data_IF_100858478101
#
_entry.id   IF_100858478101
#
_cell.length_a   1.000
_cell.length_b   1.000
_cell.length_c   1.000
_cell.angle_alpha   90.00
_cell.angle_beta   90.00
_cell.angle_gamma   90.00
#
_symmetry.space_group_name_H-M   'P 1'
#
loop_
_entity.id
_entity.type
_entity.pdbx_description
1 polymer ?
#
# COMPACT_ATOMS: atom_id res chain seq x y z
N UNK A 1 20.16 45.34 31.27
CA UNK A 1 19.34 44.18 31.62
C UNK A 1 19.16 42.84 31.33
N UNK A 2 19.80 42.12 30.96
CA UNK A 2 20.68 41.30 31.96
C UNK A 2 19.78 40.33 33.63
N UNK A 3 19.36 39.24 33.34
CA UNK A 3 19.54 38.12 32.39
C UNK A 3 18.84 37.04 33.47
N UNK A 4 18.46 36.14 32.45
CA UNK A 4 18.61 34.36 32.65
C UNK A 4 17.55 34.05 33.81
N UNK A 5 17.59 32.44 33.44
CA UNK A 5 17.33 31.33 33.67
C UNK A 5 15.77 31.08 34.30
N UNK A 6 14.99 29.97 34.09
CA UNK A 6 15.72 28.51 33.34
C UNK A 6 14.48 27.61 32.69
N UNK A 7 14.25 27.17 31.50
CA UNK A 7 14.90 25.86 31.49
C UNK A 7 13.51 24.93 31.20
N UNK A 8 12.60 24.74 30.37
CA UNK A 8 12.51 23.62 30.26
C UNK A 8 12.37 22.79 29.18
N UNK A 9 13.19 21.67 28.47
CA UNK A 9 13.27 21.14 27.25
C UNK A 9 11.73 20.16 27.12
N UNK A 10 10.88 20.24 26.27
CA UNK A 10 10.64 19.27 25.30
C UNK A 10 10.33 18.84 24.46
N UNK A 11 11.29 18.21 23.66
CA UNK A 11 11.05 17.92 22.04
C UNK A 11 10.08 17.56 21.60
N UNK A 12 9.46 18.40 20.56
CA UNK A 12 8.93 18.02 19.46
C UNK A 12 9.25 17.98 18.50
N UNK A 13 9.51 16.30 18.09
CA UNK A 13 10.02 15.95 16.87
C UNK A 13 8.76 16.56 15.86
N UNK A 14 8.84 17.14 15.08
CA UNK A 14 8.20 17.62 13.77
C UNK A 14 8.15 15.88 12.72
N UNK A 15 7.19 15.43 12.91
CA UNK A 15 6.87 14.48 12.06
C UNK A 15 6.61 15.22 10.47
N UNK A 16 7.74 15.39 10.29
CA UNK A 16 7.10 15.83 8.37
C UNK A 16 6.01 14.90 7.67
N UNK A 17 4.90 15.22 7.64
CA UNK A 17 3.68 14.32 6.36
C UNK A 17 4.53 14.33 5.39
N UNK A 18 4.90 12.55 5.11
CA UNK A 18 5.32 12.80 3.47
C UNK A 18 3.55 12.19 2.89
N UNK A 19 3.59 13.07 2.02
CA UNK A 19 2.52 12.64 1.40
C UNK A 19 2.42 11.92 0.89
N UNK A 20 1.22 11.13 0.22
CA UNK A 20 1.14 9.95 -0.57
C UNK A 20 1.81 10.00 -1.76
N UNK A 21 3.15 8.84 -2.03
CA UNK A 21 3.33 8.83 -3.18
C UNK A 21 2.65 7.89 -4.07
N UNK A 22 2.04 8.20 -5.31
CA UNK A 22 1.50 7.77 -6.61
C UNK A 22 2.14 6.40 -6.66
N UNK A 23 1.31 5.19 -6.86
CA UNK A 23 1.62 3.63 -7.64
C UNK A 23 1.84 4.10 -8.99
N UNK A 24 3.51 4.22 -9.59
CA UNK A 24 3.17 4.39 -10.73
C UNK A 24 4.85 4.62 -11.17
N UNK A 25 5.52 3.50 -11.74
CA UNK A 25 6.30 3.76 -12.90
C UNK A 25 7.27 2.60 -12.28
N UNK A 26 7.79 1.60 -12.59
CA UNK A 26 8.60 0.32 -12.86
C UNK A 26 9.57 0.62 -14.17
N UNK A 27 10.65 1.45 -13.46
CA UNK A 27 11.50 1.72 -15.12
C UNK A 27 12.46 0.41 -15.06
N UNK A 28 12.35 -0.18 -16.43
CA UNK A 28 13.49 -1.22 -16.93
C UNK A 28 15.10 -0.66 -17.39
N UNK A 29 16.05 -1.34 -16.71
CA UNK A 29 17.11 -0.90 -16.95
C UNK A 29 17.79 -1.70 -18.24
N UNK A 30 18.45 -1.18 -19.16
CA UNK A 30 18.92 -1.42 -20.44
C UNK A 30 20.41 -2.10 -19.90
N UNK A 31 21.19 -3.21 -20.05
CA UNK A 31 22.53 -3.09 -20.34
C UNK A 31 23.30 -3.91 -21.62
N UNK A 32 24.02 -3.02 -22.31
CA UNK A 32 24.50 -3.73 -23.17
C UNK A 32 25.95 -4.48 -22.74
N UNK A 33 26.18 -5.48 -22.92
CA UNK A 33 27.62 -6.60 -23.10
C UNK A 33 28.28 -5.53 -24.46
N UNK A 34 29.56 -5.44 -24.18
CA UNK A 34 31.18 -4.66 -24.84
C UNK A 34 31.66 -6.43 -24.66
N UNK A 35 32.54 -7.04 -25.90
CA UNK A 35 33.29 -8.02 -26.03
C UNK A 35 34.60 -7.53 -25.03
N UNK A 36 35.63 -8.03 -24.36
CA UNK A 36 36.86 -8.49 -25.19
C UNK A 36 37.75 -8.93 -23.83
N UNK A 37 38.43 -9.98 -24.56
CA UNK A 37 39.38 -10.93 -24.03
C UNK A 37 40.77 -10.28 -23.84
N UNK A 38 41.65 -11.18 -23.26
CA UNK A 38 42.80 -11.77 -22.95
C UNK A 38 43.39 -11.00 -21.23
N UNK A 39 44.06 -12.07 -20.86
CA UNK A 39 44.95 -12.92 -21.10
C UNK A 39 45.74 -12.86 -20.44
N UNK A 40 46.69 -13.82 -19.22
CA UNK A 40 48.20 -14.13 -19.03
C UNK A 40 48.27 -15.34 -18.29
N UNK A 41 49.12 -16.26 -18.61
CA UNK A 41 50.03 -17.56 -18.17
C UNK A 41 50.72 -17.06 -17.09
N UNK A 42 50.95 -17.73 -16.08
CA UNK A 42 52.23 -18.05 -14.85
C UNK A 42 52.38 -19.38 -14.77
N UNK A 43 53.37 -19.40 -14.64
CA UNK A 43 54.01 -21.08 -14.88
C UNK A 43 53.91 -21.22 -13.23
N UNK A 44 54.37 -22.99 -13.12
CA UNK A 44 54.50 -23.46 -12.15
C UNK A 44 55.91 -23.79 -11.53
N UNK A 45 56.24 -23.40 -10.29
CA UNK A 45 57.44 -23.52 -9.72
C UNK A 45 56.56 -24.64 -8.57
N UNK A 46 57.49 -25.56 -8.73
CA UNK A 46 56.98 -27.24 -7.69
C UNK A 46 56.75 -27.23 -6.75
N UNK A 47 55.71 -27.78 -6.09
CA UNK A 47 55.49 -28.56 -4.71
C UNK A 47 56.03 -29.69 -4.07
N UNK A 48 56.51 -30.20 -3.21
CA UNK A 48 56.83 -31.58 -2.72
C UNK A 48 55.69 -32.87 -2.63
N UNK A 49 56.79 -33.93 -3.13
CA UNK A 49 55.85 -34.53 -3.20
C UNK A 49 54.88 -35.64 -1.99
N UNK A 50 55.02 -34.78 -0.99
CA UNK A 50 54.33 -34.98 0.49
C UNK A 50 52.88 -34.72 0.45
N UNK A 51 52.74 -33.47 -0.62
CA UNK A 51 51.53 -32.74 -0.03
C UNK A 51 50.49 -33.49 -1.05
N UNK A 52 50.73 -33.97 -2.42
CA UNK A 52 49.98 -34.54 -3.28
C UNK A 52 48.94 -35.89 -3.07
N UNK A 53 48.97 -36.09 -1.68
CA UNK A 53 48.08 -37.76 -1.03
C UNK A 53 46.85 -36.65 -0.73
N UNK A 54 47.15 -35.42 -0.33
CA UNK A 54 45.83 -34.64 0.28
C UNK A 54 45.11 -34.31 -0.88
N UNK A 55 45.62 -34.31 -2.41
CA UNK A 55 44.94 -32.71 -3.68
C UNK A 55 44.11 -34.07 -4.36
N UNK A 56 44.44 -35.77 -4.64
CA UNK A 56 43.36 -35.96 -5.45
C UNK A 56 41.66 -36.18 -4.91
N UNK A 57 41.54 -35.25 -4.02
CA UNK A 57 39.92 -35.33 -3.41
C UNK A 57 39.09 -34.05 -3.83
N UNK A 58 40.29 -33.21 -4.45
CA UNK A 58 39.46 -31.53 -4.62
C UNK A 58 38.81 -31.55 -5.67
N UNK A 59 39.06 -32.18 -6.58
CA UNK A 59 38.44 -32.12 -8.21
C UNK A 59 36.57 -32.39 -8.48
N UNK A 60 36.23 -32.54 -7.06
CA UNK A 60 34.62 -32.71 -7.57
C UNK A 60 33.75 -32.20 -6.00
N UNK A 61 33.89 -31.64 -5.78
CA UNK A 61 33.11 -30.68 -4.67
C UNK A 61 31.88 -30.73 -5.15
N UNK A 62 31.10 -31.30 -5.07
CA UNK A 62 29.59 -31.11 -5.71
C UNK A 62 28.66 -30.44 -5.11
N UNK A 63 28.92 -30.27 -3.69
CA UNK A 63 27.42 -29.05 -2.88
C UNK A 63 28.58 -28.30 -1.30
N UNK A 64 27.65 -27.97 -1.20
CA UNK A 64 28.37 -26.11 -0.36
C UNK A 64 28.40 -27.29 0.92
N UNK A 65 27.73 -28.20 1.13
CA UNK A 65 27.77 -28.78 2.75
C UNK A 65 29.20 -29.63 2.28
N UNK A 66 29.30 -30.54 1.21
CA UNK A 66 30.57 -30.68 1.05
C UNK A 66 31.73 -29.60 1.17
N UNK A 67 31.42 -29.29 0.74
CA UNK A 67 32.59 -27.68 0.88
C UNK A 67 33.07 -27.50 2.36
N UNK A 68 31.94 -27.09 3.03
CA UNK A 68 31.59 -26.60 4.46
C UNK A 68 32.53 -28.27 5.50
N UNK A 69 32.22 -29.09 5.01
CA UNK A 69 32.74 -29.79 5.61
C UNK A 69 34.55 -30.30 5.73
N UNK A 70 35.00 -29.98 4.13
CA UNK A 70 36.31 -30.16 4.35
C UNK A 70 36.71 -28.65 4.83
N UNK A 71 36.11 -27.32 4.45
CA UNK A 71 37.06 -26.41 5.28
C UNK A 71 36.88 -26.81 6.62
N UNK A 72 35.89 -27.02 7.08
CA UNK A 72 35.89 -27.75 8.81
C UNK A 72 36.91 -28.53 8.79
N UNK A 73 37.08 -29.74 8.33
CA UNK A 73 38.28 -30.48 8.63
C UNK A 73 40.03 -29.86 8.31
N UNK A 74 40.14 -28.89 7.24
CA UNK A 74 41.20 -28.57 6.89
C UNK A 74 41.34 -27.25 8.22
N UNK A 75 40.45 -26.72 8.57
CA UNK A 75 40.56 -25.55 9.60
C UNK A 75 40.86 -26.21 11.05
N UNK A 76 41.10 -27.18 11.57
CA UNK A 76 41.31 -27.87 12.26
C UNK A 76 42.29 -28.27 12.51
N UNK A 77 42.99 -28.41 11.19
CA UNK A 77 44.62 -28.74 11.32
C UNK A 77 45.82 -27.46 10.83
N UNK A 78 44.85 -26.23 10.31
CA UNK A 78 45.65 -25.34 10.28
C UNK A 78 44.74 -23.99 9.85
N UNK A 79 45.31 -22.77 10.06
CA UNK A 79 44.70 -21.50 9.87
C UNK A 79 44.42 -20.95 8.46
N UNK A 80 43.26 -20.98 8.26
CA UNK A 80 42.49 -20.80 6.69
C UNK A 80 42.78 -19.48 6.56
N UNK A 81 42.72 -18.47 5.36
CA UNK A 81 42.26 -17.29 4.45
C UNK A 81 41.27 -17.53 3.96
N UNK A 82 39.86 -17.30 4.20
CA UNK A 82 39.02 -17.63 3.28
C UNK A 82 38.63 -16.73 2.46
N UNK A 83 38.41 -16.38 1.10
CA UNK A 83 37.99 -15.32 -0.13
C UNK A 83 36.72 -15.63 -0.71
N UNK A 84 35.59 -15.36 -0.49
CA UNK A 84 34.29 -15.78 -1.11
C UNK A 84 33.90 -14.66 -2.10
N UNK A 85 33.79 -14.98 -3.53
CA UNK A 85 33.53 -14.00 -4.29
C UNK A 85 32.48 -13.24 -4.28
N UNK A 86 31.80 -12.52 -4.71
CA UNK A 86 30.52 -11.44 -4.35
C UNK A 86 29.77 -12.35 -5.90
N UNK A 87 28.95 -13.35 -5.49
CA UNK A 87 28.21 -14.11 -6.28
C UNK A 87 26.49 -14.91 -5.59
N UNK A 88 25.62 -15.02 -6.09
CA UNK A 88 24.21 -15.40 -5.35
C UNK A 88 25.02 -17.00 -4.92
N UNK A 89 25.64 -17.72 -5.35
CA UNK A 89 25.44 -18.87 -5.02
C UNK A 89 26.40 -19.12 -3.63
N UNK A 90 26.98 -18.02 -3.71
CA UNK A 90 28.43 -17.70 -2.54
C UNK A 90 27.12 -17.80 -0.98
N UNK A 91 25.90 -16.87 -1.28
CA UNK A 91 24.96 -17.38 0.05
C UNK A 91 24.74 -18.69 0.55
N UNK A 92 24.63 -19.70 -0.28
CA UNK A 92 24.80 -20.90 -0.10
C UNK A 92 25.58 -21.54 0.87
N UNK A 93 27.06 -20.96 0.23
CA UNK A 93 28.14 -21.50 0.60
C UNK A 93 28.65 -21.48 2.20
N UNK A 94 28.43 -19.63 2.56
CA UNK A 94 28.46 -18.99 3.52
C UNK A 94 27.44 -20.04 4.13
N UNK A 95 26.20 -19.90 4.45
CA UNK A 95 25.43 -20.44 5.56
C UNK A 95 25.74 -21.93 4.98
N UNK A 96 26.07 -22.32 4.78
CA UNK A 96 26.52 -24.09 5.11
C UNK A 96 27.60 -24.15 5.53
N UNK A 97 28.68 -22.84 5.57
CA UNK A 97 29.91 -22.71 6.66
C UNK A 97 29.64 -22.48 8.02
N UNK A 98 28.64 -21.41 7.98
CA UNK A 98 28.54 -20.71 9.49
C UNK A 98 27.21 -21.95 9.86
N UNK A 99 26.55 -22.91 9.43
CA UNK A 99 26.04 -24.03 9.98
C UNK A 99 26.93 -25.21 10.65
N UNK A 100 28.02 -25.31 9.95
CA UNK A 100 28.77 -26.33 9.89
C UNK A 100 30.01 -25.92 11.05
N UNK A 101 30.50 -24.68 11.33
CA UNK A 101 30.92 -24.09 12.34
C UNK A 101 30.11 -23.75 13.37
N UNK A 102 28.93 -24.03 13.87
CA UNK A 102 28.17 -24.04 14.44
C UNK A 102 27.89 -22.42 14.74
N UNK A 103 28.31 -21.46 13.99
CA UNK A 103 28.09 -20.47 14.28
C UNK A 103 27.00 -19.45 13.75
N UNK A 104 25.68 -20.17 12.91
CA UNK A 104 24.42 -19.54 12.96
C UNK A 104 23.82 -18.56 13.70
N UNK A 105 23.45 -17.31 12.98
CA UNK A 105 23.09 -16.39 14.55
C UNK A 105 21.71 -17.04 14.92
N UNK A 106 20.72 -18.05 15.15
CA UNK A 106 19.89 -18.69 15.22
C UNK A 106 19.19 -17.15 16.45
N UNK A 107 19.69 -17.74 17.61
CA UNK A 107 19.25 -16.28 18.53
C UNK A 107 19.13 -15.16 18.02
N UNK A 108 19.46 -14.52 17.02
CA UNK A 108 19.48 -13.12 16.08
C UNK A 108 18.07 -13.20 15.08
N UNK A 109 18.41 -14.46 14.57
CA UNK A 109 17.46 -14.79 13.26
C UNK A 109 15.86 -14.63 14.04
N UNK A 110 15.80 -15.22 15.51
CA UNK A 110 14.17 -15.80 16.07
C UNK A 110 14.12 -14.31 16.87
N UNK A 111 14.71 -13.13 16.96
CA UNK A 111 15.21 -11.82 17.68
C UNK A 111 14.21 -11.02 16.86
N UNK A 112 14.40 -11.43 15.11
CA UNK A 112 14.24 -10.67 14.06
C UNK A 112 12.79 -11.13 13.58
N UNK A 113 12.75 -12.10 14.06
CA UNK A 113 11.35 -12.81 13.28
C UNK A 113 10.34 -12.49 14.70
N UNK A 114 10.67 -11.90 15.48
CA UNK A 114 9.63 -12.02 17.04
C UNK A 114 9.56 -10.46 16.78
N UNK A 115 10.75 -9.74 15.97
CA UNK A 115 10.33 -8.06 16.48
C UNK A 115 9.19 -7.89 15.09
N UNK A 116 10.05 -8.65 14.28
CA UNK A 116 9.04 -8.83 12.58
C UNK A 116 7.24 -8.39 12.96
N UNK A 117 7.08 -9.91 13.42
CA UNK A 117 5.79 -10.42 14.39
C UNK A 117 4.99 -8.99 14.53
N UNK A 118 5.80 -7.95 15.81
CA UNK A 118 5.67 -7.06 16.49
C UNK A 118 5.29 -5.95 15.82
N UNK A 119 6.25 -5.85 14.99
CA UNK A 119 6.03 -4.52 13.19
C UNK A 119 4.59 -4.58 13.07
N UNK A 120 4.08 -5.89 12.61
CA UNK A 120 3.18 -6.32 12.06
C UNK A 120 2.28 -5.83 12.66
N UNK A 121 1.91 -6.62 13.96
CA UNK A 121 0.68 -6.09 14.75
C UNK A 121 0.34 -4.59 15.22
N UNK A 122 1.63 -4.03 15.16
CA UNK A 122 1.21 -2.41 15.25
C UNK A 122 1.09 -1.67 14.51
N UNK A 123 1.43 -2.48 13.42
CA UNK A 123 1.28 -1.53 11.75
C UNK A 123 -0.47 -2.30 11.33
N UNK A 124 -1.11 -3.08 11.94
CA UNK A 124 -2.18 -3.80 11.64
C UNK A 124 -2.79 -2.85 12.17
N UNK A 125 -2.61 -2.73 13.60
CA UNK A 125 -3.54 -1.92 14.66
C UNK A 125 -3.32 -0.38 13.83
N UNK A 126 -2.43 -0.18 13.96
CA UNK A 126 -1.77 1.44 13.16
C UNK A 126 -3.14 1.93 11.94
N UNK A 127 -2.91 0.92 10.87
CA UNK A 127 -3.77 0.58 9.79
C UNK A 127 -5.43 0.79 9.66
N UNK A 128 -5.79 -0.04 10.81
CA UNK A 128 -6.85 0.21 11.18
C UNK A 128 -7.35 1.43 11.90
N UNK A 129 -6.65 1.92 12.77
CA UNK A 129 -7.20 3.14 13.24
C UNK A 129 -7.14 4.50 12.51
N UNK A 130 -6.01 4.28 11.35
CA UNK A 130 -6.51 5.27 10.12
C UNK A 130 -7.06 5.14 9.37
N UNK A 131 -7.53 4.12 8.69
CA UNK A 131 -8.37 3.84 7.48
C UNK A 131 -10.17 4.40 8.68
N UNK A 132 -10.34 3.95 9.75
CA UNK A 132 -10.94 4.78 10.50
C UNK A 132 -11.36 5.87 10.83
N UNK A 133 -10.44 7.01 10.79
CA UNK A 133 -10.20 8.11 11.06
C UNK A 133 -11.00 8.43 9.62
N UNK A 134 -10.08 8.35 8.57
CA UNK A 134 -10.35 8.61 7.39
C UNK A 134 -11.91 8.57 7.10
N UNK A 135 -12.05 7.45 7.18
CA UNK A 135 -14.13 6.98 6.96
C UNK A 135 -14.68 7.99 7.69
N UNK A 136 -14.50 7.89 8.86
CA UNK A 136 -15.25 8.86 10.09
C UNK A 136 -15.02 10.31 9.25
N UNK A 137 -14.13 10.78 8.99
CA UNK A 137 -14.61 12.30 8.74
C UNK A 137 -14.77 12.18 7.51
N UNK A 138 -14.83 11.35 6.32
CA UNK A 138 -15.69 11.08 5.22
C UNK A 138 -17.07 11.17 5.18
N UNK A 139 -17.26 10.19 5.95
CA UNK A 139 -18.84 10.07 6.74
C UNK A 139 -19.62 11.33 7.27
N UNK A 140 -18.86 12.10 8.33
CA UNK A 140 -19.19 13.07 8.70
C UNK A 140 -19.46 14.36 7.64
N UNK A 141 -18.38 14.80 6.60
CA UNK A 141 -18.79 15.71 5.73
C UNK A 141 -19.53 15.27 4.58
N UNK A 142 -20.17 14.05 4.42
CA UNK A 142 -21.05 13.57 3.54
C UNK A 142 -22.37 13.68 4.39
N UNK A 143 -22.46 13.43 5.46
CA UNK A 143 -23.82 13.49 5.66
C UNK A 143 -24.24 15.06 6.31
N UNK A 144 -23.27 16.16 6.98
CA UNK A 144 -23.20 17.56 6.89
C UNK A 144 -24.10 18.05 5.91
N UNK A 145 -23.31 17.88 4.25
CA UNK A 145 -23.71 17.97 3.03
C UNK A 145 -25.17 17.34 2.43
N UNK A 146 -25.49 16.39 3.20
CA UNK A 146 -26.70 15.85 2.56
C UNK A 146 -27.98 16.66 2.24
N UNK A 147 -28.31 17.33 3.37
CA UNK A 147 -29.36 18.38 3.35
C UNK A 147 -29.38 19.77 2.41
N UNK A 148 -27.95 19.90 1.93
CA UNK A 148 -27.33 20.84 0.65
C UNK A 148 -27.39 20.31 -0.97
N UNK A 149 -26.73 19.02 -0.77
CA UNK A 149 -27.00 18.23 -1.52
C UNK A 149 -28.41 17.76 -2.20
N UNK A 150 -29.75 17.85 -1.47
CA UNK A 150 -30.78 17.12 -1.74
C UNK A 150 -31.76 18.77 -2.08
N UNK A 151 -30.75 20.06 -2.15
CA UNK A 151 -31.80 21.16 -1.77
C UNK A 151 -32.80 21.36 -0.29
N UNK A 152 -32.36 20.56 0.43
CA UNK A 152 -33.50 20.42 1.28
C UNK A 152 -33.21 21.93 2.68
N UNK A 153 -32.09 22.21 2.66
CA UNK A 153 -31.37 23.62 3.34
C UNK A 153 -32.39 24.94 2.68
N UNK A 154 -32.78 24.85 1.21
CA UNK A 154 -33.51 25.80 0.27
C UNK A 154 -34.48 26.00 0.42
N UNK A 155 -35.58 24.58 0.81
CA UNK A 155 -36.81 24.15 -0.08
C UNK A 155 -37.16 24.58 1.90
N UNK A 156 -36.69 24.04 2.94
CA UNK A 156 -36.69 23.90 4.18
C UNK A 156 -35.79 24.96 5.05
N UNK A 157 -35.58 25.68 5.27
CA UNK A 157 -34.64 26.40 6.14
C UNK A 157 -34.73 26.27 7.44
N UNK A 158 -34.10 25.56 7.82
CA UNK A 158 -33.82 25.22 9.24
C UNK A 158 -33.36 26.96 10.10
N UNK A 159 -33.46 27.03 11.27
CA UNK A 159 -33.28 27.92 12.62
C UNK A 159 -32.03 28.11 12.26
N UNK A 160 -30.85 26.86 12.06
CA UNK A 160 -29.23 26.97 11.68
C UNK A 160 -29.10 26.90 10.22
N UNK A 161 -28.60 27.71 9.60
CA UNK A 161 -27.97 27.67 8.12
C UNK A 161 -27.12 26.36 7.93
N UNK A 162 -27.75 25.79 7.14
CA UNK A 162 -26.36 24.35 6.53
C UNK A 162 -24.97 24.58 7.37
N UNK A 163 -24.70 23.19 7.62
CA UNK A 163 -23.38 23.21 8.35
C UNK A 163 -21.88 23.15 6.38
N UNK A 164 -22.61 22.75 5.66
CA UNK A 164 -21.82 22.95 4.68
C UNK A 164 -22.45 23.58 3.31
N UNK A 165 -21.70 24.46 2.61
CA UNK A 165 -22.53 24.62 1.05
C UNK A 165 -22.57 23.73 0.42
N UNK A 166 -23.64 24.23 -1.00
CA UNK A 166 -23.74 23.52 -2.24
C UNK A 166 -22.23 22.90 -2.31
N UNK A 167 -21.64 23.70 -2.64
CA UNK A 167 -20.45 23.62 -3.54
C UNK A 167 -19.35 22.73 -2.92
N UNK A 168 -19.21 22.99 -1.71
CA UNK A 168 -18.47 22.14 -0.93
C UNK A 168 -19.30 20.59 -1.22
N UNK A 169 -20.21 20.76 -0.67
CA UNK A 169 -20.94 19.27 -0.38
C UNK A 169 -20.62 18.52 -1.66
N UNK A 170 -20.89 19.28 -3.01
CA UNK A 170 -20.77 18.49 -4.50
C UNK A 170 -19.76 17.99 -4.44
N UNK A 171 -18.38 18.94 -3.89
CA UNK A 171 -16.90 18.81 -4.10
C UNK A 171 -16.18 17.38 -3.19
N UNK A 172 -17.15 17.63 -2.34
CA UNK A 172 -16.79 16.13 -1.59
C UNK A 172 -17.21 15.21 -2.04
N UNK A 173 -17.97 14.80 -2.72
CA UNK A 173 -18.92 14.11 -3.14
C UNK A 173 -18.07 13.70 -4.43
N UNK A 174 -17.90 14.81 -4.75
CA UNK A 174 -17.27 14.28 -6.38
C UNK A 174 -15.81 13.60 -6.02
N UNK A 175 -14.52 14.01 -4.79
CA UNK A 175 -13.89 13.66 -4.57
C UNK A 175 -13.89 12.00 -4.03
N UNK A 176 -14.95 11.71 -3.59
CA UNK A 176 -15.34 10.36 -3.00
C UNK A 176 -15.58 9.41 -4.04
N UNK A 177 -16.24 9.82 -5.14
CA UNK A 177 -17.08 9.49 -6.36
C UNK A 177 -15.41 8.77 -7.36
N UNK A 178 -14.53 9.65 -7.45
CA UNK A 178 -13.56 9.81 -8.23
C UNK A 178 -12.62 8.70 -7.14
N UNK A 179 -12.59 9.00 -5.99
CA UNK A 179 -11.77 7.70 -5.34
C UNK A 179 -12.18 6.40 -5.44
N UNK A 180 -13.71 6.21 -5.35
CA UNK A 180 -14.20 4.61 -5.42
C UNK A 180 -13.82 4.61 -6.78
N UNK A 181 -13.91 5.26 -8.14
CA UNK A 181 -13.65 4.93 -9.46
C UNK A 181 -11.85 4.40 -9.32
N UNK A 182 -11.19 5.39 -8.62
CA UNK A 182 -9.79 4.63 -8.79
C UNK A 182 -8.94 3.47 -7.81
N UNK A 183 -10.19 3.27 -7.70
CA UNK A 183 -10.10 1.56 -7.01
C UNK A 183 -10.05 0.62 -7.81
N UNK A 184 -9.28 -0.46 -8.09
CA UNK A 184 -9.77 -1.53 -9.34
C UNK A 184 -10.70 -2.33 -8.52
N UNK A 185 -11.43 -2.88 -9.40
CA UNK A 185 -12.57 -3.53 -9.15
C UNK A 185 -13.94 -2.68 -8.26
N UNK A 186 -13.38 -2.14 -7.14
CA UNK A 186 -15.00 -1.54 -6.53
C UNK A 186 -15.61 -0.85 -7.32
N UNK A 187 -15.18 -0.12 -8.39
CA UNK A 187 -16.17 0.70 -8.58
C UNK A 187 -17.70 -0.53 -9.67
N UNK A 188 -16.71 -1.15 -10.41
CA UNK A 188 -17.91 -2.54 -11.06
C UNK A 188 -18.23 -2.71 -9.94
N UNK A 189 -17.94 -3.35 -8.80
CA UNK A 189 -18.78 -4.12 -8.02
C UNK A 189 -19.60 -3.50 -7.67
N UNK A 190 -20.06 -1.79 -6.96
CA UNK A 190 -21.31 -0.88 -7.20
C UNK A 190 -21.74 -0.76 -8.05
N UNK A 191 -21.28 -0.64 -9.54
CA UNK A 191 -21.95 -0.14 -10.36
C UNK A 191 -22.82 -1.42 -11.15
N UNK A 192 -22.66 -2.56 -10.77
CA UNK A 192 -23.49 -3.73 -11.01
C UNK A 192 -25.11 -3.91 -9.99
N UNK A 193 -25.26 -2.92 -9.22
CA UNK A 193 -26.15 -2.33 -8.47
C UNK A 193 -27.16 -1.47 -8.26
N UNK A 194 -27.68 -1.61 -7.42
CA UNK A 194 -28.42 0.15 -6.88
C UNK A 194 -27.75 0.58 -5.85
N UNK A 195 -26.16 0.82 -5.12
CA UNK A 195 -25.31 1.20 -4.79
C UNK A 195 -24.99 2.65 -5.72
N UNK A 196 -24.00 2.20 -7.18
CA UNK A 196 -23.72 2.91 -7.63
C UNK A 196 -24.92 4.57 -8.17
N UNK A 197 -25.81 3.85 -8.64
CA UNK A 197 -27.01 4.69 -9.33
C UNK A 197 -27.25 5.52 -7.93
N UNK A 198 -27.29 5.23 -6.57
CA UNK A 198 -28.09 6.45 -5.80
C UNK A 198 -27.36 6.66 -5.02
N UNK A 199 -25.98 6.65 -4.78
CA UNK A 199 -24.48 6.90 -4.76
C UNK A 199 -24.90 8.24 -5.86
N UNK A 200 -24.67 8.03 -7.31
CA UNK A 200 -24.67 9.24 -7.84
C UNK A 200 -25.84 10.40 -8.30
N UNK A 201 -26.99 9.74 -7.28
CA UNK A 201 -28.17 10.73 -7.28
C UNK A 201 -28.32 11.80 -7.48
N UNK A 202 -27.45 12.87 -6.51
CA UNK A 202 -27.10 13.94 -6.38
C UNK A 202 -26.66 14.79 -7.68
N UNK A 203 -25.82 14.67 -8.31
CA UNK A 203 -25.59 15.09 -9.47
C UNK A 203 -26.92 14.95 -10.50
N UNK A 204 -27.66 13.97 -10.16
CA UNK A 204 -28.50 13.71 -11.38
C UNK A 204 -29.78 14.71 -10.75
N UNK A 205 -30.28 15.18 -9.55
CA UNK A 205 -31.31 15.67 -9.11
C UNK A 205 -30.80 17.14 -9.41
N UNK A 206 -29.68 17.97 -9.92
CA UNK A 206 -29.65 19.10 -9.69
C UNK A 206 -30.33 19.56 -10.98
N UNK A 207 -30.37 19.20 -12.36
CA UNK A 207 -31.10 19.62 -13.41
C UNK A 207 -32.84 19.15 -13.34
N UNK A 208 -33.15 18.00 -12.19
CA UNK A 208 -34.62 17.84 -12.20
C UNK A 208 -35.35 18.82 -11.46
N UNK A 209 -34.37 19.23 -10.74
CA UNK A 209 -35.09 19.86 -9.27
C UNK A 209 -35.32 21.20 -10.31
N UNK A 210 -34.19 22.25 -10.58
CA UNK A 210 -34.42 23.15 -11.40
C UNK A 210 -35.15 23.12 -12.75
N UNK A 211 -35.49 21.94 -13.14
CA UNK A 211 -36.22 21.61 -14.33
C UNK A 211 -38.11 21.98 -13.93
N UNK A 212 -38.33 21.37 -12.91
CA UNK A 212 -39.69 21.32 -12.27
C UNK A 212 -39.54 23.16 -11.59
N UNK A 213 -38.43 23.29 -11.14
CA UNK A 213 -38.86 24.65 -10.55
C UNK A 213 -38.64 25.59 -11.67
N UNK A 214 -38.48 26.06 -12.58
CA UNK A 214 -37.77 26.74 -13.50
C UNK A 214 -39.61 26.72 -14.66
N UNK A 215 -40.22 25.47 -14.55
CA UNK A 215 -41.62 25.61 -15.32
C UNK A 215 -42.37 26.56 -14.32
N UNK A 216 -42.41 26.51 -12.88
CA UNK A 216 -43.45 27.06 -11.46
C UNK A 216 -42.81 28.46 -12.02
N UNK A 217 -41.49 28.93 -12.20
CA UNK A 217 -41.35 30.65 -12.11
C UNK A 217 -41.78 30.92 -13.64
N UNK A 218 -41.89 30.27 -14.61
CA UNK A 218 -41.85 31.18 -15.83
C UNK A 218 -43.57 31.33 -16.12
N UNK A 219 -44.76 30.38 -14.68
CA UNK A 219 -45.79 30.44 -14.88
C UNK A 219 -46.59 29.70 -15.84
N UNK A 220 -45.62 28.34 -16.03
CA UNK A 220 -46.07 27.47 -16.93
C UNK A 220 -46.80 26.46 -15.79
N UNK A 221 -47.73 26.63 -15.31
CA UNK A 221 -48.46 25.88 -13.80
C UNK A 221 -48.97 24.25 -13.88
N UNK A 222 -49.79 23.97 -15.34
CA UNK A 222 -49.86 22.79 -15.69
C UNK A 222 -48.67 21.70 -16.14
N UNK A 223 -47.74 22.20 -16.67
CA UNK A 223 -46.54 21.22 -16.89
C UNK A 223 -45.71 21.57 -15.84
N UNK A 224 -45.48 22.12 -14.74
CA UNK A 224 -45.05 22.21 -13.32
C UNK A 224 -45.19 20.92 -12.76
N UNK A 225 -47.00 21.32 -13.04
CA UNK A 225 -47.90 19.80 -11.93
C UNK A 225 -47.14 18.59 -12.64
N UNK A 226 -47.34 18.33 -13.97
CA UNK A 226 -46.77 17.11 -14.59
C UNK A 226 -45.34 16.77 -14.22
N UNK A 227 -44.55 17.67 -14.08
CA UNK A 227 -43.44 17.58 -14.14
C UNK A 227 -43.10 17.13 -12.75
N UNK A 228 -43.57 17.47 -12.01
CA UNK A 228 -43.53 17.05 -10.11
C UNK A 228 -43.98 15.54 -10.44
N UNK A 229 -45.19 15.54 -10.64
CA UNK A 229 -45.81 14.06 -10.91
C UNK A 229 -44.42 12.93 -11.66
N UNK A 230 -43.55 12.90 -12.69
CA UNK A 230 -42.96 12.61 -13.27
C UNK A 230 -41.29 12.49 -12.34
N UNK A 231 -41.39 13.49 -11.45
CA UNK A 231 -40.23 13.70 -10.12
C UNK A 231 -40.63 12.89 -9.01
N UNK A 232 -41.78 12.89 -8.75
CA UNK A 232 -42.18 11.92 -7.51
C UNK A 232 -42.12 10.59 -8.42
N UNK A 233 -42.32 10.06 -9.42
CA UNK A 233 -42.26 8.64 -10.14
C UNK A 233 -40.31 7.99 -10.00
N UNK A 234 -40.15 9.03 -10.25
CA UNK A 234 -38.82 8.74 -10.21
C UNK A 234 -38.03 8.75 -9.14
N UNK A 235 -38.35 9.65 -8.03
CA UNK A 235 -38.14 9.73 -6.99
C UNK A 235 -38.44 8.22 -6.09
N UNK A 236 -39.73 7.78 -6.05
CA UNK A 236 -40.28 6.30 -6.51
C UNK A 236 -39.28 5.08 -6.43
N UNK A 237 -38.77 4.89 -7.68
CA UNK A 237 -38.07 4.36 -8.34
C UNK A 237 -36.72 4.49 -7.63
N UNK A 238 -36.46 5.60 -6.85
CA UNK A 238 -35.38 5.58 -6.10
C UNK A 238 -35.17 5.50 -4.98
N UNK A 239 -36.41 5.36 -3.70
CA UNK A 239 -36.64 5.00 -2.68
C UNK A 239 -37.30 4.02 -1.71
N UNK A 240 -37.20 2.93 -3.17
CA UNK A 240 -37.60 1.37 -2.70
C UNK A 240 -36.43 0.60 -1.62
N UNK A 241 -35.82 0.67 -0.58
CA UNK A 241 -34.67 0.21 -0.55
C UNK A 241 -34.44 -1.36 -0.50
N UNK A 242 -35.97 -2.20 0.26
CA UNK A 242 -36.29 -3.44 -0.78
C UNK A 242 -36.46 -3.70 -1.92
N UNK A 243 -36.40 -2.66 -3.12
CA UNK A 243 -36.31 -3.48 -4.48
C UNK A 243 -35.06 -3.47 -5.22
N UNK A 244 -35.32 -4.70 -6.08
CA UNK A 244 -34.21 -4.87 -7.02
C UNK A 244 -33.91 -3.48 -8.34
N UNK A 245 -32.86 -3.49 -8.65
CA UNK A 245 -32.08 -2.22 -9.25
C UNK A 245 -33.28 -1.14 -10.16
N UNK A 246 -33.30 0.18 -9.94
CA UNK A 246 -34.19 1.42 -10.53
C UNK A 246 -34.40 0.43 -11.64
N UNK A 247 -36.18 0.37 -11.74
CA UNK A 247 -36.82 0.55 -12.91
C UNK A 247 -36.74 1.76 -13.45
N UNK A 248 -36.64 1.92 -14.77
CA UNK A 248 -36.18 2.48 -16.01
C UNK A 248 -36.91 3.94 -16.04
N UNK A 249 -35.73 4.91 -16.25
CA UNK A 249 -36.58 6.14 -16.48
C UNK A 249 -37.84 6.34 -17.01
N UNK A 250 -38.86 7.19 -15.76
CA UNK A 250 -40.13 7.67 -16.14
C UNK A 250 -39.74 8.49 -17.40
N UNK A 251 -41.11 8.21 -18.46
CA UNK A 251 -41.16 8.96 -19.63
C UNK A 251 -41.45 9.93 -19.54
N UNK A 252 -40.24 11.33 -20.12
CA UNK A 252 -40.29 12.84 -20.33
C UNK A 252 -39.50 13.04 -18.62
N UNK A 253 -38.63 12.58 -18.49
CA UNK A 253 -37.98 12.84 -17.37
C UNK A 253 -36.48 13.91 -18.27
N UNK A 254 -35.91 13.22 -19.40
CA UNK A 254 -35.30 13.70 -19.70
C UNK A 254 -35.74 15.18 -20.39
N UNK A 255 -36.91 15.54 -20.50
CA UNK A 255 -37.55 16.53 -20.85
C UNK A 255 -37.21 17.57 -19.67
N UNK A 256 -37.76 17.65 -18.43
CA UNK A 256 -37.57 17.99 -17.45
C UNK A 256 -35.79 18.43 -17.11
N UNK A 257 -34.98 17.20 -17.11
CA UNK A 257 -33.63 17.77 -17.25
C UNK A 257 -33.09 18.20 -17.94
N UNK A 258 -33.52 18.68 -19.05
CA UNK A 258 -32.93 19.51 -20.18
C UNK A 258 -33.71 20.91 -19.87
N UNK A 259 -35.30 21.10 -19.50
CA UNK A 259 -35.32 22.46 -19.38
C UNK A 259 -34.90 23.21 -17.82
N UNK A 260 -34.15 22.30 -17.27
CA UNK A 260 -33.57 22.51 -15.66
C UNK A 260 -31.81 23.49 -16.50
N UNK A 261 -31.22 22.54 -17.34
CA UNK A 261 -30.14 22.93 -18.00
C UNK A 261 -30.21 23.81 -18.72
N UNK A 262 -31.52 24.41 -19.55
CA UNK A 262 -31.59 25.75 -20.03
C UNK A 262 -31.62 27.26 -19.74
N UNK A 263 -32.34 27.09 -18.72
CA UNK A 263 -32.60 28.17 -17.84
C UNK A 263 -31.74 28.11 -16.37
N UNK A 264 -31.19 29.58 -16.53
CA UNK A 264 -30.41 29.91 -14.97
C UNK A 264 -30.93 29.78 -13.90
N UNK A 265 -31.02 29.01 -13.00
CA UNK A 265 -31.13 28.72 -11.66
C UNK A 265 -30.50 29.99 -10.49
N UNK A 266 -31.19 30.85 -9.93
CA UNK A 266 -31.04 31.73 -8.65
C UNK A 266 -31.59 30.83 -7.21
N UNK A 267 -31.11 30.85 -6.17
CA UNK A 267 -31.75 30.15 -5.37
C UNK A 267 -32.41 31.23 -4.50
N UNK A 268 -31.97 32.62 -4.67
CA UNK A 268 -33.20 33.83 -4.38
C UNK A 268 -34.27 33.61 -4.66
N UNK A 269 -34.61 32.74 -5.57
CA UNK A 269 -36.10 32.83 -6.66
C UNK A 269 -36.76 31.71 -5.60
N UNK A 270 -36.02 31.12 -4.91
CA UNK A 270 -36.61 29.42 -4.43
C UNK A 270 -37.86 30.42 -3.41
N UNK A 271 -37.68 31.52 -2.92
CA UNK A 271 -38.96 32.62 -2.25
C UNK A 271 -40.10 32.75 -2.73
N UNK A 272 -40.28 32.73 -4.38
CA UNK A 272 -41.23 32.51 -4.63
C UNK A 272 -42.45 31.40 -5.02
N UNK A 273 -41.88 30.13 -4.79
CA UNK A 273 -42.83 29.38 -4.82
C UNK A 273 -43.74 29.18 -3.74
N UNK A 274 -44.59 27.96 -4.49
CA UNK A 274 -46.01 27.73 -3.12
C UNK A 274 -45.67 27.25 -2.73
N UNK A 275 -45.91 26.94 -0.88
CA UNK A 275 -46.09 26.50 -0.62
C UNK A 275 -46.33 24.91 0.02
N UNK A 276 -47.18 24.88 -0.88
CA UNK A 276 -47.59 23.16 -1.10
C UNK A 276 -46.42 22.09 -2.22
N UNK A 277 -46.24 23.11 -3.46
CA UNK A 277 -44.70 22.67 -4.28
C UNK A 277 -43.79 22.32 -3.35
N UNK A 278 -43.26 23.74 -2.40
CA UNK A 278 -41.75 23.37 -1.90
C UNK A 278 -42.90 22.15 -0.29
N UNK A 279 -43.37 22.13 0.31
CA UNK A 279 -43.92 20.97 1.14
C UNK A 279 -43.58 19.72 0.61
N UNK A 280 -44.21 19.40 -1.09
CA UNK A 280 -44.44 18.23 -1.72
C UNK A 280 -42.84 18.15 -2.18
N UNK A 281 -41.99 19.04 -2.15
CA UNK A 281 -40.41 18.45 -3.09
C UNK A 281 -39.99 18.08 -1.76
N UNK A 282 -40.10 18.97 -0.82
CA UNK A 282 -39.31 18.46 0.28
C UNK A 282 -39.64 16.93 0.85
N UNK A 283 -40.50 16.52 0.30
CA UNK A 283 -41.01 15.60 1.30
C UNK A 283 -40.52 14.17 0.45
N UNK A 284 -40.38 14.86 -1.09
CA UNK A 284 -39.61 13.88 -1.78
C UNK A 284 -37.98 13.58 -1.45
N UNK A 285 -37.45 15.14 -1.56
CA UNK A 285 -36.48 14.85 -1.69
C UNK A 285 -35.72 14.30 0.14
N UNK A 286 -36.41 14.30 1.23
CA UNK A 286 -36.34 13.76 2.28
C UNK A 286 -36.17 12.59 2.18
N UNK A 287 -37.10 12.14 1.39
CA UNK A 287 -37.16 10.34 1.34
C UNK A 287 -36.00 9.80 0.40
N UNK A 288 -35.61 10.70 -0.35
CA UNK A 288 -34.09 10.05 -1.56
C UNK A 288 -33.14 10.48 -0.51
N UNK A 289 -32.76 11.35 0.30
CA UNK A 289 -31.65 12.05 1.19
C UNK A 289 -31.52 10.73 2.29
N UNK A 290 -32.52 10.23 2.72
CA UNK A 290 -32.49 9.38 3.81
C UNK A 290 -31.79 7.83 3.47
N UNK A 291 -32.41 7.67 1.88
CA UNK A 291 -32.02 6.17 1.10
C UNK A 291 -30.56 6.85 1.01
N UNK A 292 -30.75 7.92 0.53
CA UNK A 292 -28.67 8.05 -0.17
C UNK A 292 -27.21 7.76 1.25
N UNK A 293 -27.91 8.54 2.44
CA UNK A 293 -27.30 8.73 3.82
C UNK A 293 -27.13 6.81 3.88
N UNK A 294 -28.12 5.98 3.57
CA UNK A 294 -27.97 4.53 4.19
C UNK A 294 -26.82 4.02 2.85
N UNK A 295 -26.86 4.22 1.83
CA UNK A 295 -26.19 3.70 0.33
C UNK A 295 -24.46 4.37 0.89
N UNK A 296 -24.52 5.87 1.53
CA UNK A 296 -23.16 5.93 1.49
C UNK A 296 -22.80 5.41 2.88
N UNK A 297 -23.29 5.17 3.77
CA UNK A 297 -23.26 4.00 4.84
C UNK A 297 -22.40 2.22 4.52
N UNK A 298 -23.14 2.01 3.76
CA UNK A 298 -22.95 0.53 2.83
C UNK A 298 -21.54 0.49 2.08
N UNK A 299 -21.37 1.76 1.21
CA UNK A 299 -20.44 2.01 0.29
C UNK A 299 -19.04 2.39 1.14
N UNK A 300 -19.25 3.24 2.37
CA UNK A 300 -17.94 3.34 3.26
C UNK A 300 -17.45 1.99 4.15
N UNK A 301 -18.56 1.18 4.34
CA UNK A 301 -18.41 -0.44 4.83
C UNK A 301 -17.72 -1.07 3.99
N UNK A 302 -18.13 -0.93 2.85
CA UNK A 302 -17.13 -2.35 1.62
C UNK A 302 -15.99 -1.18 1.58
N UNK A 303 -16.16 -0.11 1.73
CA UNK A 303 -14.62 0.68 1.11
C UNK A 303 -13.44 0.40 2.32
N UNK A 304 -13.90 0.43 3.69
CA UNK A 304 -13.12 0.35 4.61
C UNK A 304 -12.72 -1.18 4.51
N UNK A 305 -13.35 -2.30 4.10
CA UNK A 305 -12.43 -3.26 4.01
C UNK A 305 -11.74 -3.65 3.19
N UNK A 306 -11.60 -3.04 1.89
CA UNK A 306 -10.86 -3.05 0.66
C UNK A 306 -9.85 -1.89 0.93
N UNK A 307 -10.14 -0.88 2.00
CA UNK A 307 -8.72 -0.46 2.23
C UNK A 307 -7.92 -0.75 3.32
N UNK A 308 -8.41 -1.13 4.35
CA UNK A 308 -7.34 -2.04 5.21
C UNK A 308 -7.11 -3.51 4.45
N UNK A 309 -7.65 -3.79 3.45
CA UNK A 309 -6.96 -4.83 2.61
C UNK A 309 -5.57 -4.80 2.15
N UNK A 310 -5.87 -3.55 1.30
CA UNK A 310 -4.64 -2.72 0.49
C UNK A 310 -3.92 -2.11 1.47
N UNK A 311 -4.09 -1.55 2.92
CA UNK A 311 -2.79 -1.07 3.37
C UNK A 311 -1.87 -2.03 4.32
N UNK A 312 -2.79 -3.21 4.36
CA UNK A 312 -2.19 -4.06 5.14
C UNK A 312 -1.33 -4.78 4.13
N UNK A 313 -1.47 -5.04 2.90
CA UNK A 313 -0.38 -5.52 2.01
C UNK A 313 0.42 -4.66 1.79
N UNK A 314 0.90 -3.54 1.69
CA UNK A 314 1.69 -2.95 1.39
C UNK A 314 2.51 -2.62 3.15
N UNK A 315 2.29 -2.46 3.82
CA UNK A 315 2.82 -2.38 5.25
C UNK A 315 3.76 -3.57 5.55
N UNK A 316 2.82 -4.48 5.62
CA UNK A 316 3.59 -5.80 5.43
C UNK A 316 4.85 -6.22 4.42
N UNK A 317 4.99 -5.84 3.23
CA UNK A 317 6.07 -5.80 2.05
C UNK A 317 6.62 -5.42 2.43
N UNK A 318 6.58 -4.06 2.83
CA UNK A 318 7.33 -3.06 3.43
C UNK A 318 8.02 -3.66 4.64
N UNK A 319 8.05 -4.30 5.44
CA UNK A 319 8.47 -4.65 7.22
C UNK A 319 8.97 -6.52 6.88
N UNK A 320 8.75 -6.73 5.41
CA UNK A 320 9.35 -8.35 4.76
C UNK A 320 10.46 -7.29 4.27
N UNK A 321 10.72 -6.44 3.34
CA UNK A 321 11.95 -6.14 2.66
C UNK A 321 12.82 -5.48 3.88
N UNK A 322 12.23 -5.21 5.42
CA UNK A 322 13.22 -4.45 5.89
C UNK A 322 13.93 -6.06 6.76
N UNK A 323 12.91 -6.93 7.00
CA UNK A 323 13.20 -7.92 7.59
C UNK A 323 14.38 -8.63 7.28
N UNK A 324 14.06 -8.73 5.55
CA UNK A 324 15.06 -10.19 4.92
C UNK A 324 16.27 -8.76 4.93
N UNK A 325 16.49 -7.72 5.06
CA UNK A 325 17.32 -6.51 4.88
C UNK A 325 18.34 -6.98 6.24
N UNK A 326 17.84 -6.94 7.56
CA UNK A 326 18.44 -6.67 9.10
C UNK A 326 18.75 -8.33 8.63
N UNK A 327 18.00 -9.88 8.43
CA UNK A 327 18.78 -11.05 8.18
C UNK A 327 19.71 -11.21 7.51
N UNK A 328 19.82 -10.41 6.36
CA UNK A 328 20.94 -10.90 5.43
C UNK A 328 22.28 -10.17 6.02
N UNK A 329 22.11 -9.12 6.74
CA UNK A 329 23.43 -8.56 7.29
C UNK A 329 23.42 -9.00 8.52
N UNK A 330 22.74 -9.31 9.61
CA UNK A 330 23.54 -10.25 10.68
C UNK A 330 23.94 -11.60 10.34
N UNK A 331 23.45 -12.28 9.35
CA UNK A 331 24.50 -13.49 8.55
C UNK A 331 25.64 -12.96 7.69
N UNK A 332 25.59 -11.85 7.26
CA UNK A 332 26.78 -11.37 6.44
C UNK A 332 27.81 -10.95 7.51
N UNK A 333 27.66 -10.17 8.82
CA UNK A 333 28.44 -10.10 9.89
C UNK A 333 29.00 -11.41 10.71
N UNK A 334 28.07 -12.07 11.00
CA UNK A 334 29.02 -13.59 11.94
C UNK A 334 29.64 -14.24 11.19
N UNK A 335 29.56 -14.00 9.68
CA UNK A 335 30.95 -14.55 8.48
C UNK A 335 31.97 -14.38 8.37
N UNK A 336 31.81 -12.38 8.22
CA UNK A 336 33.35 -12.04 8.49
C UNK A 336 33.51 -12.18 9.98
N UNK A 337 32.86 -12.35 11.10
CA UNK A 337 33.42 -12.88 12.47
C UNK A 337 34.18 -14.23 12.30
N UNK A 338 33.31 -15.18 11.46
CA UNK A 338 34.04 -16.52 11.06
C UNK A 338 35.15 -16.66 9.95
N UNK A 339 35.28 -15.89 9.55
CA UNK A 339 36.81 -15.48 8.82
C UNK A 339 37.70 -14.91 9.19
N UNK A 340 37.20 -13.94 10.18
CA UNK A 340 38.61 -13.75 11.27
C UNK A 340 39.00 -14.63 11.80
N UNK A 341 37.95 -15.46 12.63
CA UNK A 341 38.14 -16.87 13.66
C UNK A 341 39.52 -17.82 12.53
N UNK A 342 39.10 -18.26 11.86
CA UNK A 342 39.70 -19.05 10.68
C UNK A 342 41.12 -18.72 10.33
N UNK A 343 41.17 -17.10 10.51
CA UNK A 343 42.37 -16.72 10.26
C UNK A 343 43.56 -16.88 11.27
N UNK A 344 42.69 -16.35 12.42
CA UNK A 344 43.33 -16.09 13.94
C UNK A 344 43.69 -17.37 14.20
N UNK A 345 43.78 -18.45 13.84
CA UNK A 345 43.60 -19.49 14.55
C UNK A 345 43.34 -20.08 15.93
N UNK A 346 42.05 -19.19 16.04
CA UNK A 346 41.97 -19.51 17.81
C UNK A 346 40.63 -20.74 17.94
N UNK A 347 40.57 -21.34 16.47
CA UNK A 347 38.95 -22.45 16.70
C UNK A 347 39.85 -23.59 17.68
N UNK A 348 40.81 -23.35 17.85
CA UNK A 348 41.39 -24.85 19.44
C UNK A 348 42.89 -24.47 19.90
N UNK A 349 42.49 -24.22 21.13
CA UNK A 349 43.81 -24.12 22.24
C UNK A 349 44.77 -24.95 22.42
N UNK A 350 44.64 -25.85 21.90
CA UNK A 350 45.44 -27.17 21.93
C UNK A 350 46.45 -27.25 20.85
N UNK A 351 46.96 -26.55 19.81
CA UNK A 351 47.92 -26.67 18.73
C UNK A 351 49.20 -26.55 18.90
N UNK A 352 50.18 -28.22 18.44
CA UNK A 352 51.07 -27.32 18.28
C UNK A 352 51.97 -26.39 17.31
N UNK A 353 52.42 -25.51 18.41
CA UNK A 353 53.21 -24.39 18.23
C UNK A 353 54.46 -24.65 17.03
N UNK A 354 53.46 -24.84 15.89
CA UNK A 354 55.03 -24.88 14.34
C UNK A 354 54.07 -23.53 13.61
N UNK A 355 55.06 -22.57 13.29
CA UNK A 355 54.95 -21.75 12.38
C UNK A 355 54.40 -22.51 10.52
N UNK A 356 53.29 -22.12 10.75
CA UNK A 356 52.65 -22.48 9.56
C UNK A 356 51.42 -21.53 8.75
N UNK A 357 52.10 -21.34 7.73
CA UNK A 357 51.54 -19.76 6.82
C UNK A 357 50.09 -20.35 6.91
N UNK A 358 48.82 -19.31 6.85
CA UNK A 358 47.73 -19.47 6.84
C UNK A 358 47.58 -20.34 5.44
N UNK A 359 46.60 -21.34 5.01
CA UNK A 359 46.28 -21.60 3.58
C UNK A 359 44.95 -20.36 3.13
N UNK A 360 45.46 -19.81 2.00
CA UNK A 360 44.91 -19.02 1.42
C UNK A 360 43.59 -19.96 0.15
N UNK A 361 42.07 -20.14 0.96
CA UNK A 361 41.28 -20.55 -0.11
C UNK A 361 40.47 -19.39 -0.34
N UNK A 362 40.38 -19.67 -1.87
CA UNK A 362 39.61 -18.63 -3.01
C UNK A 362 38.68 -19.60 -3.39
N UNK A 363 37.60 -19.38 -3.01
CA UNK A 363 36.47 -19.96 -3.65
C UNK A 363 35.60 -19.36 -4.92
N UNK A 364 36.15 -19.90 -6.03
CA UNK A 364 35.90 -19.10 -7.58
C UNK A 364 34.81 -19.98 -8.21
N UNK A 365 34.62 -19.57 -9.37
CA UNK A 365 33.32 -20.04 -9.89
C UNK A 365 33.56 -19.70 -11.49
N UNK A 366 34.60 -21.16 -12.09
CA UNK A 366 34.61 -20.52 -13.89
C UNK A 366 34.00 -22.18 -14.33
N UNK A 367 33.47 -21.81 -15.17
CA UNK A 367 33.67 -22.69 -16.37
C UNK A 367 32.80 -23.90 -16.28
N UNK A 368 31.54 -24.34 -15.54
CA UNK A 368 31.01 -25.30 -15.28
C UNK A 368 30.94 -26.38 -14.03
N UNK A 369 32.02 -25.77 -13.36
CA UNK A 369 32.23 -26.82 -12.19
C UNK A 369 31.59 -26.20 -10.99
N UNK A 370 31.16 -27.33 -10.05
CA UNK A 370 29.71 -26.15 -9.19
C UNK A 370 30.62 -25.42 -7.80
N UNK A 371 32.06 -25.94 -7.66
CA UNK A 371 32.88 -24.58 -6.83
C UNK A 371 34.58 -25.09 -7.17
N UNK A 372 35.42 -24.33 -7.38
CA UNK A 372 36.90 -24.27 -7.73
C UNK A 372 37.42 -23.93 -6.28
N UNK A 373 37.89 -24.33 -6.01
CA UNK A 373 39.13 -24.29 -4.63
C UNK A 373 39.80 -23.89 -5.16
N UNK A 374 40.90 -22.48 -5.62
CA UNK A 374 42.39 -22.42 -5.65
C UNK A 374 43.19 -21.98 -4.20
N UNK A 375 44.18 -22.95 -3.87
CA UNK A 375 45.07 -23.03 -3.15
C UNK A 375 46.46 -21.94 -3.48
N UNK A 376 46.82 -21.75 -2.64
CA UNK A 376 47.93 -20.48 -2.27
C UNK A 376 48.61 -20.27 -1.01
#
# INVERSE_FOLDING_TARGET
MEEKSRANQHHNGVCRITVAKPVGRLNKPYFQNRDERIGDKIELESISPAQLSLWNGISLIQSAEQLAEWIYNVANQRSINLTLNCCERNEIVRDALLRRFNCWPETKNIQAAKRYQKLIQKAHDQCHEQVQLYLHDLRGKLLAGAETLFWLSELQPLVHPAIMTRLEAKDTLEAFVDEIKSIDGFYQQLNNGRLWPTLTLPFKLEFLFQGVFNLVLQGFTPAAYDAMQIFKLFAENYTTFDQRAPRGHPIGISIIASIGALFPFDTADLKQLDEEICVTLSSLLTRMARDWIRVVGQVLELLEKILITKWELCEQIQIEEELIMSVQKEIQNTFEQLKCLLLADKLNSERPSGDRKALNVKISNEGGQLFKVDLS
#
